data_IF_615326620932
#
_entry.id   IF_615326620932
#
_cell.length_a   1.000
_cell.length_b   1.000
_cell.length_c   1.000
_cell.angle_alpha   90.00
_cell.angle_beta   90.00
_cell.angle_gamma   90.00
#
_symmetry.space_group_name_H-M   'P 1'
#
loop_
_entity.id
_entity.type
_entity.pdbx_description
1 polymer ?
#
# COMPACT_ATOMS: atom_id res chain seq x y z
N UNK A 1 31.05 -53.31 21.75
CA UNK A 1 31.05 -51.32 21.17
C UNK A 1 30.08 -51.16 19.70
N UNK A 2 29.79 -52.16 18.87
CA UNK A 2 29.00 -52.28 17.72
C UNK A 2 27.32 -51.62 17.56
N UNK A 3 26.59 -52.22 19.14
CA UNK A 3 25.38 -51.87 18.98
C UNK A 3 25.39 -49.99 19.32
N UNK A 4 25.88 -48.85 19.96
CA UNK A 4 26.00 -47.78 20.73
C UNK A 4 26.18 -46.87 18.84
N UNK A 5 26.63 -47.57 18.22
CA UNK A 5 27.27 -46.80 16.89
C UNK A 5 26.17 -46.74 15.87
N UNK A 6 25.45 -48.19 15.72
CA UNK A 6 24.34 -48.66 14.83
C UNK A 6 22.92 -46.99 15.13
N UNK A 7 22.47 -47.11 16.62
CA UNK A 7 21.45 -45.81 16.79
C UNK A 7 22.16 -44.91 16.78
N UNK A 8 23.40 -44.31 16.79
CA UNK A 8 23.93 -42.95 17.29
C UNK A 8 23.76 -42.40 15.19
N UNK A 9 24.25 -43.24 14.69
CA UNK A 9 23.92 -42.61 13.05
C UNK A 9 22.91 -41.97 12.68
N UNK A 10 21.45 -42.97 12.35
CA UNK A 10 20.01 -42.63 11.98
C UNK A 10 19.52 -41.55 13.37
N UNK A 11 20.26 -41.43 14.55
CA UNK A 11 19.83 -40.50 15.40
C UNK A 11 20.35 -39.06 15.02
N UNK A 12 21.72 -39.04 14.80
CA UNK A 12 22.63 -37.53 13.83
C UNK A 12 21.57 -37.08 12.44
N UNK A 13 21.31 -38.41 11.76
CA UNK A 13 20.48 -37.88 10.58
C UNK A 13 19.43 -37.42 10.96
N UNK A 14 18.45 -37.88 11.95
CA UNK A 14 17.40 -37.29 11.90
C UNK A 14 17.79 -35.74 12.84
N UNK A 15 18.41 -35.72 13.56
CA UNK A 15 18.82 -34.44 14.15
C UNK A 15 19.16 -33.60 12.87
N UNK A 16 19.73 -33.60 12.37
CA UNK A 16 20.22 -32.87 10.76
C UNK A 16 19.19 -32.64 9.94
N UNK A 17 18.66 -34.03 9.39
CA UNK A 17 17.45 -33.56 8.95
C UNK A 17 16.40 -32.42 9.16
N UNK A 18 15.90 -32.58 10.83
CA UNK A 18 14.78 -31.58 11.73
C UNK A 18 15.21 -30.18 11.37
N UNK A 19 16.92 -30.06 11.24
CA UNK A 19 17.73 -28.73 11.54
C UNK A 19 17.29 -28.22 10.15
N UNK A 20 17.94 -28.73 9.21
CA UNK A 20 17.88 -28.38 7.41
C UNK A 20 16.65 -28.20 7.36
N UNK A 21 15.76 -29.19 7.79
CA UNK A 21 13.77 -28.71 7.53
C UNK A 21 13.70 -27.63 8.06
N UNK A 22 13.66 -27.61 9.30
CA UNK A 22 13.01 -26.12 10.12
C UNK A 22 13.95 -24.86 9.26
N UNK A 23 15.81 -24.70 9.38
CA UNK A 23 16.27 -24.05 8.58
C UNK A 23 15.61 -23.67 6.92
N UNK A 24 15.68 -24.57 6.62
CA UNK A 24 15.23 -24.19 4.93
C UNK A 24 13.66 -23.69 5.31
N UNK A 25 12.80 -24.06 5.95
CA UNK A 25 11.36 -23.99 5.99
C UNK A 25 11.44 -22.38 6.12
N UNK A 26 12.26 -21.71 7.29
CA UNK A 26 12.31 -20.17 7.84
C UNK A 26 13.09 -19.49 6.42
N UNK A 27 14.29 -20.33 5.93
CA UNK A 27 14.90 -19.09 4.50
C UNK A 27 13.07 -19.04 4.16
N UNK A 28 13.11 -19.54 3.39
CA UNK A 28 11.62 -20.00 2.46
C UNK A 28 10.56 -18.42 3.14
N UNK A 29 9.91 -19.05 3.97
CA UNK A 29 8.99 -17.99 4.82
C UNK A 29 9.93 -16.54 4.62
N UNK A 30 11.05 -16.37 5.68
CA UNK A 30 11.68 -15.10 5.66
C UNK A 30 12.34 -14.44 3.90
N UNK A 31 12.46 -14.74 2.74
CA UNK A 31 12.79 -14.61 2.06
C UNK A 31 11.16 -13.79 1.39
N UNK A 32 10.22 -14.57 1.17
CA UNK A 32 9.10 -14.37 0.64
C UNK A 32 8.42 -12.95 1.38
N UNK A 33 8.55 -13.30 2.66
CA UNK A 33 7.98 -12.04 3.26
C UNK A 33 9.03 -10.92 2.99
N UNK A 34 9.97 -10.73 2.95
CA UNK A 34 11.17 -9.87 2.42
C UNK A 34 10.91 -9.64 1.01
N UNK A 35 10.60 -10.18 -0.05
CA UNK A 35 10.35 -9.98 -1.12
C UNK A 35 9.00 -9.22 -1.47
N UNK A 36 8.03 -9.56 -0.77
CA UNK A 36 7.00 -8.81 -0.82
C UNK A 36 6.86 -7.87 0.04
N UNK A 37 7.53 -7.42 1.02
CA UNK A 37 7.49 -6.13 2.22
C UNK A 37 8.42 -5.00 1.34
N UNK A 38 9.63 -5.30 0.53
CA UNK A 38 10.40 -4.94 -0.36
C UNK A 38 9.74 -4.23 -1.59
N UNK A 39 8.45 -4.72 -2.25
CA UNK A 39 8.12 -4.36 -3.62
C UNK A 39 6.99 -3.58 -3.56
N UNK A 40 6.70 -2.29 -3.90
CA UNK A 40 5.92 -1.34 -3.93
C UNK A 40 5.02 -1.45 -4.73
N UNK A 41 5.05 -2.48 -5.75
CA UNK A 41 4.47 -3.40 -6.89
C UNK A 41 3.75 -4.21 -6.27
N UNK A 42 3.91 -5.05 -5.25
CA UNK A 42 3.17 -5.91 -4.19
C UNK A 42 1.90 -5.36 -3.56
N UNK A 43 2.33 -3.56 -2.90
CA UNK A 43 1.03 -3.15 -2.05
C UNK A 43 0.13 -2.76 -3.69
N UNK A 44 0.55 -1.81 -4.42
CA UNK A 44 0.05 -1.36 -5.13
C UNK A 44 -0.96 -2.30 -5.80
N UNK A 45 -0.96 -3.16 -6.12
CA UNK A 45 -1.40 -4.19 -7.16
C UNK A 45 -2.50 -4.70 -6.08
N UNK A 46 -2.11 -4.73 -4.67
CA UNK A 46 -3.34 -5.28 -3.81
C UNK A 46 -4.14 -4.28 -3.90
N UNK A 47 -3.50 -3.26 -3.21
CA UNK A 47 -4.51 -1.64 -3.07
C UNK A 47 -5.49 -1.88 -4.65
N UNK A 48 -4.96 -1.86 -5.68
CA UNK A 48 -5.42 -1.91 -6.78
C UNK A 48 -6.96 -2.69 -7.24
N UNK A 49 -6.36 -4.35 -6.66
CA UNK A 49 -7.19 -5.24 -6.78
C UNK A 49 -9.14 -4.69 -6.43
N UNK A 50 -10.06 -5.21 -7.39
CA UNK A 50 -11.51 -4.82 -7.16
C UNK A 50 -11.71 -3.38 -7.47
N UNK A 51 -11.11 -2.99 -8.15
CA UNK A 51 -11.24 -1.39 -7.84
C UNK A 51 -11.40 -0.33 -6.85
N UNK A 52 -10.60 -1.10 -5.95
CA UNK A 52 -10.55 -0.49 -4.49
C UNK A 52 -10.32 1.17 -4.52
N UNK A 53 -9.38 1.97 -5.77
CA UNK A 53 -9.31 3.34 -5.95
C UNK A 53 -10.69 4.00 -6.08
N UNK A 54 -11.48 3.39 -6.95
CA UNK A 54 -12.83 3.72 -7.56
C UNK A 54 -13.98 3.91 -6.31
N UNK A 55 -13.55 2.83 -5.78
CA UNK A 55 -14.61 2.43 -4.79
C UNK A 55 -14.51 3.22 -3.54
N UNK A 56 -12.97 4.14 -2.90
CA UNK A 56 -12.99 4.70 -1.82
C UNK A 56 -13.92 5.85 -2.56
N UNK A 57 -12.78 6.90 -3.68
CA UNK A 57 -13.30 7.83 -4.09
C UNK A 57 -14.97 8.23 -4.21
N UNK A 58 -15.50 7.38 -4.83
CA UNK A 58 -17.20 7.35 -5.26
C UNK A 58 -17.78 7.15 -3.30
N UNK A 59 -17.20 5.95 -2.83
CA UNK A 59 -18.46 5.55 -1.18
C UNK A 59 -17.50 6.78 -0.23
N UNK A 60 -16.33 7.16 -0.24
CA UNK A 60 -16.36 7.91 0.71
C UNK A 60 -15.65 9.27 0.38
N UNK A 61 -15.14 9.39 -0.48
CA UNK A 61 -15.02 11.01 -0.62
C UNK A 61 -16.04 11.98 -1.66
N UNK A 62 -17.09 11.30 -2.09
CA UNK A 62 -18.31 11.58 -2.60
C UNK A 62 -19.73 11.42 -1.92
N UNK A 63 -19.60 11.03 -0.92
CA UNK A 63 -20.36 10.99 0.23
C UNK A 63 -21.42 12.15 0.62
N UNK A 64 -22.75 11.90 0.70
CA UNK A 64 -23.55 12.85 1.09
C UNK A 64 -23.46 13.72 2.37
N UNK A 65 -23.07 12.92 3.20
CA UNK A 65 -22.38 13.48 4.63
C UNK A 65 -21.35 14.59 4.70
N UNK A 66 -20.44 14.86 3.72
CA UNK A 66 -19.03 15.31 3.73
C UNK A 66 -19.48 16.91 2.39
N UNK A 67 -20.86 16.56 1.94
CA UNK A 67 -20.80 17.59 1.28
C UNK A 67 -20.64 18.80 1.64
N UNK A 68 -20.74 19.74 2.82
CA UNK A 68 -20.41 20.79 3.42
C UNK A 68 -18.80 20.97 3.00
N UNK A 69 -17.85 20.05 3.58
CA UNK A 69 -16.60 19.97 4.00
C UNK A 69 -15.85 19.73 2.45
N UNK A 70 -16.47 18.97 1.08
CA UNK A 70 -16.19 19.07 0.27
C UNK A 70 -16.63 20.77 -0.46
N UNK A 71 -17.53 21.20 -0.01
CA UNK A 71 -17.55 22.63 -0.37
C UNK A 71 -16.56 23.65 0.09
N UNK A 72 -16.84 23.59 1.24
CA UNK A 72 -15.51 24.28 2.26
C UNK A 72 -13.80 24.06 1.06
N UNK A 73 -13.65 22.74 1.09
CA UNK A 73 -12.68 22.46 0.33
C UNK A 73 -12.52 23.30 -1.11
N UNK A 74 -13.65 23.30 -1.70
CA UNK A 74 -13.51 24.35 -3.50
C UNK A 74 -13.80 25.45 -3.48
N UNK A 75 -13.92 26.25 -1.92
CA UNK A 75 -13.73 27.78 -1.80
C UNK A 75 -15.34 28.23 -1.18
N UNK A 76 -16.20 27.21 -0.67
CA UNK A 76 -17.63 27.76 -0.86
C UNK A 76 -18.49 27.86 -2.24
N UNK A 77 -17.85 27.70 -3.65
CA UNK A 77 -18.62 27.58 -4.57
C UNK A 77 -20.28 27.95 -4.50
N UNK A 78 -20.65 28.19 -4.64
CA UNK A 78 -22.90 27.94 -4.95
C UNK A 78 -23.08 27.06 -5.79
N UNK A 79 -23.06 26.03 -5.50
CA UNK A 79 -23.35 24.67 -5.70
C UNK A 79 -24.70 24.30 -6.21
N UNK A 80 -25.48 24.25 -6.76
CA UNK A 80 -26.93 24.17 -6.86
C UNK A 80 -27.42 22.24 -6.60
N UNK A 81 -26.73 21.34 -6.85
CA UNK A 81 -26.82 19.79 -6.55
C UNK A 81 -25.85 19.47 -6.26
N UNK A 82 -25.82 18.12 -6.03
CA UNK A 82 -24.99 17.20 -4.98
C UNK A 82 -23.99 16.60 -6.84
N UNK A 83 -24.34 16.56 -7.71
CA UNK A 83 -23.97 16.09 -8.65
C UNK A 83 -22.75 17.24 -9.62
N UNK A 84 -23.29 18.34 -9.14
CA UNK A 84 -22.17 19.62 -9.31
C UNK A 84 -20.71 19.36 -8.70
N UNK A 85 -21.17 19.13 -7.17
CA UNK A 85 -20.07 18.84 -6.58
C UNK A 85 -19.19 17.50 -6.77
N UNK A 86 -19.86 16.79 -7.05
CA UNK A 86 -18.91 15.93 -7.59
C UNK A 86 -18.26 15.95 -9.11
N UNK A 87 -18.74 16.37 -9.87
CA UNK A 87 -18.39 16.92 -11.44
C UNK A 87 -17.15 17.95 -10.96
N UNK A 88 -16.97 18.94 -10.07
CA UNK A 88 -16.29 19.73 -9.63
C UNK A 88 -15.25 19.46 -9.12
N UNK A 89 -15.31 18.42 -8.38
CA UNK A 89 -14.66 17.84 -7.46
C UNK A 89 -13.65 16.57 -8.15
N UNK A 90 -14.20 15.79 -9.41
CA UNK A 90 -13.33 15.19 -10.39
C UNK A 90 -12.82 16.08 -11.06
N UNK A 91 -12.88 17.30 -11.49
CA UNK A 91 -12.44 18.13 -12.23
C UNK A 91 -11.31 18.71 -11.68
N UNK A 92 -10.97 19.14 -10.26
CA UNK A 92 -9.96 19.39 -9.75
C UNK A 92 -9.08 18.67 -8.67
N UNK A 93 -9.76 17.22 -8.41
CA UNK A 93 -8.95 15.96 -8.00
C UNK A 93 -9.08 14.58 -8.68
N UNK A 94 -9.21 14.45 -10.04
CA UNK A 94 -9.49 13.29 -10.54
C UNK A 94 -8.79 12.04 -9.79
N UNK A 95 -10.13 10.72 -9.90
CA UNK A 95 -9.63 9.60 -9.54
C UNK A 95 -7.74 8.91 -9.25
N UNK A 96 -7.39 8.94 -10.80
CA UNK A 96 -6.68 9.05 -11.25
C UNK A 96 -5.35 9.53 -10.32
N UNK A 97 -5.59 10.78 -10.43
CA UNK A 97 -4.12 11.96 -9.41
C UNK A 97 -4.33 11.43 -8.15
N UNK A 98 -5.67 10.88 -7.43
CA UNK A 98 -5.61 10.43 -6.17
C UNK A 98 -4.82 9.15 -5.40
N UNK A 99 -4.86 8.33 -6.81
CA UNK A 99 -4.44 6.85 -7.08
C UNK A 99 -2.69 7.39 -7.58
N UNK A 100 -2.25 8.34 -7.72
CA UNK A 100 -1.00 8.65 -8.33
C UNK A 100 0.28 8.65 -7.21
N UNK A 101 -1.18 9.83 -6.34
CA UNK A 101 -0.46 9.98 -5.17
C UNK A 101 0.07 9.03 -4.43
N UNK A 102 -1.24 8.45 -3.93
CA UNK A 102 -1.06 7.46 -2.73
C UNK A 102 0.11 6.30 -3.29
N UNK A 103 -0.02 5.77 -4.89
CA UNK A 103 1.12 4.79 -5.36
C UNK A 103 2.47 6.03 -4.88
N UNK A 104 2.52 7.08 -5.25
CA UNK A 104 3.83 7.65 -4.86
C UNK A 104 4.24 7.89 -3.75
N UNK A 105 3.47 7.86 -2.61
CA UNK A 105 3.48 7.90 -1.19
C UNK A 105 3.96 6.14 -0.78
N UNK A 106 3.43 5.57 -1.60
CA UNK A 106 4.00 4.34 -1.55
C UNK A 106 5.21 3.41 -1.57
N UNK A 107 5.93 4.13 -3.04
CA UNK A 107 7.13 3.67 -3.58
C UNK A 107 8.07 4.59 -2.44
N UNK A 108 7.95 6.04 -1.59
CA UNK A 108 8.68 6.47 -0.87
C UNK A 108 8.46 6.10 0.21
N UNK A 109 7.76 5.13 0.53
CA UNK A 109 7.84 4.01 2.07
C UNK A 109 8.72 3.35 1.76
N UNK A 110 8.70 2.24 0.79
CA UNK A 110 8.89 0.81 0.53
C UNK A 110 10.66 1.66 0.22
N UNK A 111 11.09 2.44 -0.04
CA UNK A 111 12.65 2.89 -0.62
C UNK A 111 12.97 3.32 0.67
N UNK A 112 12.18 3.96 1.44
CA UNK A 112 12.72 4.19 2.99
C UNK A 112 12.57 2.57 3.72
N UNK A 113 11.90 1.89 3.48
CA UNK A 113 11.46 0.57 4.15
C UNK A 113 12.95 -0.55 3.80
N UNK A 114 13.36 -0.10 2.68
CA UNK A 114 14.62 -0.77 1.93
C UNK A 114 16.11 0.12 1.93
N UNK A 115 15.89 1.06 2.67
CA UNK A 115 16.98 2.30 3.19
C UNK A 115 17.82 2.42 1.75
N UNK A 116 16.82 2.50 0.91
CA UNK A 116 17.04 3.35 -0.59
C UNK A 116 17.10 4.54 -0.47
N UNK A 117 16.67 5.66 0.69
CA UNK A 117 16.65 7.18 0.97
C UNK A 117 16.88 6.68 2.60
N UNK A 118 17.29 7.74 3.38
CA UNK A 118 17.52 8.16 4.70
C UNK A 118 16.50 8.80 5.82
N UNK A 119 15.70 9.34 4.78
CA UNK A 119 14.68 9.65 5.18
C UNK A 119 13.10 9.45 4.70
N UNK A 120 11.98 8.97 5.30
CA UNK A 120 10.86 8.87 5.44
C UNK A 120 9.81 10.02 4.87
N UNK A 121 10.22 10.82 3.31
CA UNK A 121 8.89 10.96 3.43
C UNK A 121 7.65 10.58 2.42
N UNK A 122 6.20 10.34 3.54
CA UNK A 122 5.26 10.34 2.91
C UNK A 122 4.42 11.50 3.06
N UNK A 123 3.44 11.79 2.29
CA UNK A 123 2.98 12.70 2.05
C UNK A 123 1.74 12.22 0.49
N UNK A 124 0.77 13.22 0.58
CA UNK A 124 0.10 13.44 -1.03
C UNK A 124 0.16 15.20 -1.09
N UNK A 125 0.59 15.05 -2.32
CA UNK A 125 0.94 16.78 -2.90
C UNK A 125 -0.73 16.95 -3.03
N UNK A 126 -0.88 18.22 -3.05
CA UNK A 126 -2.32 18.74 -3.37
C UNK A 126 -2.43 19.96 -3.79
N UNK A 127 -1.01 20.44 -4.25
CA UNK A 127 -0.71 21.86 -5.00
C UNK A 127 -0.89 21.98 -6.35
N UNK A 128 -0.84 20.92 -7.24
CA UNK A 128 -1.57 20.95 -8.41
C UNK A 128 -3.03 20.66 -8.65
N UNK A 129 -3.74 20.11 -7.53
CA UNK A 129 -5.21 20.38 -7.88
C UNK A 129 -5.62 21.82 -7.27
N UNK A 130 -5.15 22.43 -6.13
CA UNK A 130 -5.58 23.53 -5.61
C UNK A 130 -5.10 24.56 -6.81
N UNK A 131 -4.56 24.07 -7.66
CA UNK A 131 -4.45 25.56 -9.04
C UNK A 131 -5.46 25.23 -9.34
N UNK A 132 -6.12 24.33 -9.75
CA UNK A 132 -7.43 24.08 -10.59
C UNK A 132 -8.56 24.79 -10.03
N UNK A 133 -8.72 24.88 -8.31
CA UNK A 133 -10.03 25.42 -7.64
C UNK A 133 -9.69 27.05 -7.80
N UNK A 134 -8.40 27.86 -8.23
CA UNK A 134 -8.16 29.10 -8.79
C UNK A 134 -8.89 30.17 -9.77
N UNK A 135 -9.76 30.64 -9.71
CA UNK A 135 -10.44 31.61 -10.67
C UNK A 135 -8.67 32.61 -11.77
#
# INVERSE_FOLDING_TARGET
MGCLISILRPGVGLVLGVVIFIGSLSLLVLNNFSEKLQSADFYKSTIAAEDTYKRIYNKVLLVDELRDKTSEFLGNIQVVSHDEIVGLLRDILPPEYIQSQVEGSIDRTVDYINEDVDVLEAYVELAEPLNNVKP
#
